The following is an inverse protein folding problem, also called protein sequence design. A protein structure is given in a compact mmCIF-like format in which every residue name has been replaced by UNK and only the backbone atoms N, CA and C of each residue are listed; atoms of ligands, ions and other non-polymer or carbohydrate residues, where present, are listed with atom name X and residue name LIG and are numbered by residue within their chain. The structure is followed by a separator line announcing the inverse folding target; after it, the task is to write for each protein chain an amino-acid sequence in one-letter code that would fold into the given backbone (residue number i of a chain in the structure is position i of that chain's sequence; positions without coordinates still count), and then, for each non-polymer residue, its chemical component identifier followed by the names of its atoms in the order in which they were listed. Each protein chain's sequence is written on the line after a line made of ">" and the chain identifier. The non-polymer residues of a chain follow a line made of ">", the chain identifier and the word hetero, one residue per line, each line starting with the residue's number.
data_IF_078598447340
#
_entry.id   IF_078598447340
#
_cell.length_a   1.000
_cell.length_b   1.000
_cell.length_c   1.000
_cell.angle_alpha   90.00
_cell.angle_beta   90.00
_cell.angle_gamma   90.00
#
_symmetry.space_group_name_H-M   'P 1'
#
loop_
_entity.id
_entity.type
_entity.pdbx_description
1 polymer ?
#
# COMPACT_ATOMS: atom_id res chain seq x y z
N UNK A 1 0.75 -29.63 -35.36
CA UNK A 1 -0.53 -29.62 -34.87
C UNK A 1 -0.64 -29.66 -33.89
N UNK A 2 -0.51 -28.13 -32.66
CA UNK A 2 -0.01 -28.42 -31.51
C UNK A 2 -1.27 -27.07 -30.78
N UNK A 3 -2.37 -27.71 -30.41
CA UNK A 3 -3.44 -27.12 -29.71
C UNK A 3 -2.85 -26.22 -28.17
N UNK A 4 -3.04 -24.90 -28.61
CA UNK A 4 -2.43 -23.89 -27.69
C UNK A 4 -4.23 -23.63 -26.66
N UNK A 5 -3.81 -24.23 -25.86
CA UNK A 5 -5.27 -24.09 -24.42
C UNK A 5 -4.92 -22.63 -24.32
N UNK A 6 -5.92 -21.93 -24.69
CA UNK A 6 -7.00 -20.76 -24.35
C UNK A 6 -8.02 -20.95 -23.76
N UNK A 7 -7.93 -20.89 -22.35
CA UNK A 7 -8.96 -21.43 -21.31
C UNK A 7 -8.92 -21.12 -19.95
N UNK A 8 -7.87 -20.23 -19.52
CA UNK A 8 -7.85 -19.60 -18.70
C UNK A 8 -8.44 -18.39 -17.58
N UNK A 9 -8.59 -17.42 -19.26
CA UNK A 9 -8.85 -15.72 -18.77
C UNK A 9 -10.63 -15.83 -18.19
N UNK A 10 -11.19 -17.12 -18.39
CA UNK A 10 -12.57 -16.54 -18.11
C UNK A 10 -12.96 -16.82 -16.69
N UNK A 11 -12.14 -17.99 -15.63
CA UNK A 11 -12.46 -18.47 -14.70
C UNK A 11 -12.87 -17.15 -12.95
N UNK A 12 -11.46 -16.66 -13.45
CA UNK A 12 -11.79 -15.37 -12.62
C UNK A 12 -12.55 -14.21 -12.24
N UNK A 13 -13.49 -14.22 -13.08
CA UNK A 13 -14.41 -13.17 -13.24
C UNK A 13 -15.71 -13.50 -12.23
N UNK A 14 -16.12 -15.23 -12.17
CA UNK A 14 -17.01 -15.42 -11.42
C UNK A 14 -16.31 -15.60 -9.35
N UNK A 15 -15.67 -15.20 -9.31
CA UNK A 15 -15.23 -15.63 -7.64
C UNK A 15 -16.02 -14.17 -6.80
N UNK A 16 -16.83 -14.87 -5.68
CA UNK A 16 -17.32 -13.54 -4.56
C UNK A 16 -16.27 -13.26 -4.68
N UNK A 17 -16.36 -11.53 -4.23
CA UNK A 17 -15.37 -10.52 -4.34
C UNK A 17 -14.62 -10.62 -3.05
N UNK A 18 -13.66 -10.82 -2.28
CA UNK A 18 -13.27 -10.69 -0.51
C UNK A 18 -13.78 -9.31 0.24
N UNK A 19 -13.43 -8.27 -0.59
CA UNK A 19 -14.20 -6.86 -0.54
C UNK A 19 -14.53 -6.63 -1.39
N UNK A 20 -16.13 -6.03 -0.89
CA UNK A 20 -17.30 -5.80 -1.27
C UNK A 20 -17.32 -3.96 -0.33
N UNK A 21 -17.42 -2.97 -1.33
CA UNK A 21 -18.15 -1.48 -0.83
C UNK A 21 -18.53 -0.75 -1.36
N UNK A 22 -19.96 -0.67 -1.33
CA UNK A 22 -20.56 0.29 -2.24
C UNK A 22 -21.43 1.64 -1.53
N UNK A 23 -20.77 2.22 -1.99
CA UNK A 23 -21.16 3.87 -1.33
C UNK A 23 -20.79 3.65 0.18
N UNK A 24 -19.44 3.54 0.43
CA UNK A 24 -19.03 3.64 1.85
C UNK A 24 -18.96 4.97 2.41
N UNK A 25 -19.32 5.59 3.34
CA UNK A 25 -19.11 6.77 4.14
C UNK A 25 -19.06 6.46 5.64
N UNK A 26 -18.08 7.76 5.91
CA UNK A 26 -17.81 8.04 7.30
C UNK A 26 -17.98 9.07 7.86
N UNK A 27 -18.69 9.65 8.89
CA UNK A 27 -18.64 11.00 9.31
C UNK A 27 -18.62 11.14 10.82
N UNK A 28 -17.89 11.81 11.18
CA UNK A 28 -17.34 11.86 12.75
C UNK A 28 -17.77 13.05 12.99
N UNK A 29 -18.40 13.38 13.98
CA UNK A 29 -19.08 14.37 15.30
C UNK A 29 -18.05 14.99 16.08
N UNK A 30 -17.03 16.01 15.64
CA UNK A 30 -16.66 16.79 16.11
C UNK A 30 -17.36 18.05 17.48
N UNK A 31 -16.92 17.75 18.61
CA UNK A 31 -17.59 18.96 19.43
C UNK A 31 -16.42 19.94 19.42
N UNK A 32 -16.42 21.34 19.25
CA UNK A 32 -15.56 21.97 18.88
C UNK A 32 -15.97 23.47 20.28
N UNK A 33 -15.29 23.86 21.21
CA UNK A 33 -15.58 25.03 21.98
C UNK A 33 -16.16 24.29 23.37
N UNK A 34 -15.61 25.88 24.10
CA UNK A 34 -15.93 25.74 25.41
C UNK A 34 -17.49 24.73 25.89
N UNK A 35 -17.24 24.23 27.12
CA UNK A 35 -18.54 23.45 27.59
C UNK A 35 -19.67 24.07 27.53
N UNK A 36 -19.87 25.34 27.66
CA UNK A 36 -21.40 26.15 27.50
C UNK A 36 -21.56 26.17 25.69
N UNK A 37 -20.52 26.52 24.83
CA UNK A 37 -20.73 26.76 23.86
C UNK A 37 -20.47 25.73 22.69
N UNK A 38 -20.95 24.01 22.76
CA UNK A 38 -20.11 23.55 21.89
C UNK A 38 -20.55 23.68 20.69
N UNK A 39 -20.25 23.84 19.90
CA UNK A 39 -20.70 23.84 18.26
C UNK A 39 -20.48 22.39 17.81
N UNK A 40 -20.92 22.26 17.35
CA UNK A 40 -20.76 20.32 16.52
C UNK A 40 -20.57 20.76 14.76
N UNK A 41 -19.44 20.15 14.51
CA UNK A 41 -19.15 20.31 13.22
C UNK A 41 -18.90 18.82 12.90
N UNK A 42 -19.26 18.33 11.58
CA UNK A 42 -19.34 16.75 10.87
C UNK A 42 -18.29 17.01 9.82
N UNK A 43 -17.14 16.27 10.39
CA UNK A 43 -15.71 16.07 9.13
C UNK A 43 -16.14 14.67 8.64
N UNK A 44 -16.46 15.09 7.13
CA UNK A 44 -16.64 13.39 6.22
C UNK A 44 -15.34 13.09 6.16
N UNK A 45 -14.76 11.41 6.41
CA UNK A 45 -13.70 11.45 6.56
C UNK A 45 -13.58 10.43 5.31
N UNK A 46 -14.67 9.72 5.16
CA UNK A 46 -14.49 9.05 3.71
C UNK A 46 -16.35 9.24 2.96
N UNK A 47 -16.14 9.01 1.59
CA UNK A 47 -17.28 9.64 0.91
C UNK A 47 -17.72 8.98 -0.30
N UNK A 48 -18.86 8.19 -0.04
CA UNK A 48 -19.37 7.51 -1.56
C UNK A 48 -18.27 6.44 -2.02
N UNK A 49 -16.89 5.93 -1.39
CA UNK A 49 -16.40 5.04 -1.72
C UNK A 49 -16.85 3.62 -2.20
N UNK A 50 -16.99 3.20 -3.47
CA UNK A 50 -17.10 1.68 -4.21
C UNK A 50 -15.68 1.05 -4.78
N UNK A 51 -15.62 0.03 -3.65
CA UNK A 51 -14.20 -0.76 -3.67
C UNK A 51 -14.44 -2.42 -3.71
N UNK A 52 -14.23 -2.82 -4.57
CA UNK A 52 -14.11 -4.08 -4.95
C UNK A 52 -12.56 -4.70 -4.53
N UNK A 53 -12.35 -5.85 -4.31
CA UNK A 53 -11.36 -6.94 -4.11
C UNK A 53 -11.52 -8.23 -4.29
N UNK A 54 -10.63 -8.78 -5.34
CA UNK A 54 -11.26 -10.20 -5.81
C UNK A 54 -9.85 -11.33 -4.69
N UNK A 55 -10.31 -12.52 -4.37
CA UNK A 55 -9.03 -13.42 -3.64
C UNK A 55 -7.84 -13.40 -4.50
N UNK A 56 -6.80 -13.21 -4.06
CA UNK A 56 -5.56 -13.51 -4.10
C UNK A 56 -5.07 -12.13 -5.67
N UNK A 57 -5.88 -10.94 -5.14
CA UNK A 57 -5.53 -9.47 -5.54
C UNK A 57 -4.28 -8.73 -4.48
N UNK A 58 -2.76 -8.74 -4.64
CA UNK A 58 -2.55 -7.34 -3.68
C UNK A 58 -3.19 -6.43 -4.14
N UNK A 59 -3.67 -5.65 -3.29
CA UNK A 59 -4.05 -3.73 -3.48
C UNK A 59 -3.42 -2.78 -2.51
N UNK A 60 -2.80 -2.03 -3.09
CA UNK A 60 -1.69 -0.83 -2.76
C UNK A 60 -3.32 0.09 -2.64
N UNK A 61 -3.69 0.83 -1.59
CA UNK A 61 -4.80 1.55 -0.99
C UNK A 61 -3.76 3.05 -0.63
N UNK A 62 -3.34 3.77 -1.79
CA UNK A 62 -2.54 5.40 -1.75
C UNK A 62 -3.75 6.26 -0.69
N UNK A 63 -2.87 7.47 -0.46
CA UNK A 63 -3.56 8.80 -0.38
C UNK A 63 -2.77 9.60 0.92
N UNK A 64 -3.14 10.66 0.85
CA UNK A 64 -1.96 11.42 1.70
C UNK A 64 -2.36 10.97 3.03
N UNK A 65 -1.93 12.16 4.37
CA UNK A 65 -2.58 12.11 5.63
C UNK A 65 -3.84 12.39 5.67
N UNK A 66 -4.58 11.94 6.14
CA UNK A 66 -5.92 12.57 6.20
C UNK A 66 -6.82 12.24 5.11
N UNK A 67 -6.79 11.88 4.33
CA UNK A 67 -7.24 11.41 2.73
C UNK A 67 -8.70 9.83 3.58
N UNK A 68 -7.88 9.43 4.50
CA UNK A 68 -9.39 8.73 4.72
C UNK A 68 -9.06 6.92 4.73
N UNK A 69 -7.70 6.64 4.70
CA UNK A 69 -7.13 5.58 4.27
C UNK A 69 -7.18 4.82 6.03
N UNK A 70 -6.87 4.93 7.22
CA UNK A 70 -6.83 4.06 8.35
C UNK A 70 -8.44 3.98 8.48
N UNK A 71 -9.15 5.02 8.26
CA UNK A 71 -10.97 5.26 8.56
C UNK A 71 -11.54 4.15 7.56
N UNK A 72 -10.82 3.60 6.73
CA UNK A 72 -11.58 2.93 5.20
C UNK A 72 -11.17 1.58 5.92
N UNK A 73 -9.88 1.55 6.47
CA UNK A 73 -9.13 -0.30 7.26
C UNK A 73 -9.97 -0.09 8.26
N UNK A 74 -9.75 0.74 9.45
CA UNK A 74 -10.98 0.52 10.40
C UNK A 74 -12.28 -0.03 10.35
N UNK A 75 -13.06 0.72 8.95
CA UNK A 75 -14.09 -0.22 8.40
C UNK A 75 -13.85 -1.47 8.26
N UNK A 76 -13.01 -1.89 7.08
CA UNK A 76 -12.70 -3.30 5.99
C UNK A 76 -12.75 -4.12 7.65
N UNK A 77 -12.03 -3.87 8.43
CA UNK A 77 -11.18 -4.72 10.00
C UNK A 77 -12.54 -4.73 10.91
N UNK A 78 -14.07 -3.58 10.82
CA UNK A 78 -14.75 -3.89 12.02
C UNK A 78 -14.81 -3.24 13.13
N UNK A 79 -13.85 -2.35 13.00
CA UNK A 79 -13.26 -1.57 14.89
C UNK A 79 -14.15 -0.37 14.48
N UNK A 80 -14.37 0.37 13.12
CA UNK A 80 -15.17 1.02 12.97
C UNK A 80 -16.35 0.99 12.39
N UNK A 81 -17.89 1.28 12.73
CA UNK A 81 -18.77 1.18 11.61
C UNK A 81 -18.83 2.20 10.43
N UNK A 82 -19.92 2.03 9.62
CA UNK A 82 -19.59 2.77 8.14
C UNK A 82 -21.14 3.70 8.91
N UNK A 83 -21.10 5.25 8.71
CA UNK A 83 -22.21 6.07 8.45
C UNK A 83 -23.35 5.59 7.55
N UNK A 84 -22.70 5.76 6.02
CA UNK A 84 -23.68 4.92 5.03
C UNK A 84 -22.75 4.04 4.15
N UNK A 85 -23.53 3.55 3.66
CA UNK A 85 -23.23 2.63 2.69
C UNK A 85 -23.00 1.24 2.95
N UNK A 86 -22.95 0.09 2.27
CA UNK A 86 -22.73 -1.46 2.51
C UNK A 86 -21.41 -1.89 2.28
N UNK A 87 -21.06 -2.72 3.14
CA UNK A 87 -19.46 -3.46 3.27
C UNK A 87 -19.35 -5.10 3.58
N UNK A 88 -18.96 -5.46 2.81
CA UNK A 88 -18.98 -7.21 3.00
C UNK A 88 -17.16 -6.93 2.90
N UNK A 89 -16.95 -7.92 3.93
CA UNK A 89 -15.16 -8.42 3.74
C UNK A 89 -15.51 -10.13 4.68
N UNK A 90 -15.24 -10.75 3.40
CA UNK A 90 -14.96 -12.15 3.13
C UNK A 90 -16.63 -12.97 3.47
N UNK A 91 -17.15 -12.18 2.98
CA UNK A 91 -18.60 -12.33 2.53
C UNK A 91 -19.47 -12.12 3.86
N UNK A 92 -18.78 -11.61 4.78
CA UNK A 92 -19.34 -11.02 6.57
C UNK A 92 -19.96 -9.13 6.38
N UNK A 93 -20.76 -8.83 7.43
CA UNK A 93 -20.86 -7.54 7.70
C UNK A 93 -19.78 -7.68 8.92
N UNK A 94 -19.09 -6.39 8.50
CA UNK A 94 -17.91 -6.08 10.08
C UNK A 94 -18.17 -5.52 10.82
N UNK A 95 -19.54 -4.63 10.29
CA UNK A 95 -20.49 -4.04 11.55
C UNK A 95 -21.20 -5.04 12.84
N UNK A 96 -21.44 -6.01 11.93
CA UNK A 96 -22.62 -7.25 12.69
C UNK A 96 -21.80 -8.76 13.03
N UNK A 97 -20.78 -8.93 12.45
CA UNK A 97 -20.06 -10.05 12.46
C UNK A 97 -18.80 -10.15 13.13
N UNK A 98 -18.38 -9.11 13.46
CA UNK A 98 -16.95 -8.83 13.77
C UNK A 98 -16.10 -10.07 14.32
N UNK A 99 -16.54 -10.95 15.24
CA UNK A 99 -15.96 -11.73 15.99
C UNK A 99 -15.70 -13.09 14.85
N UNK A 100 -16.56 -13.24 14.26
CA UNK A 100 -16.63 -13.93 13.09
C UNK A 100 -15.53 -13.22 11.88
N UNK A 101 -15.44 -12.01 11.11
CA UNK A 101 -14.76 -11.78 10.63
C UNK A 101 -13.14 -11.57 11.12
N UNK A 102 -12.83 -11.46 12.38
CA UNK A 102 -11.67 -11.32 13.32
C UNK A 102 -10.99 -12.88 12.54
N UNK A 103 -11.63 -14.01 12.64
CA UNK A 103 -11.50 -15.23 12.45
C UNK A 103 -10.83 -15.59 10.67
N UNK A 104 -11.20 -14.77 10.28
CA UNK A 104 -11.21 -14.94 8.61
C UNK A 104 -9.67 -13.93 8.14
N UNK A 105 -9.93 -12.48 8.52
CA UNK A 105 -8.70 -11.96 8.65
C UNK A 105 -7.53 -11.90 9.15
N UNK A 106 -6.20 -11.47 9.01
CA UNK A 106 -5.27 -11.22 9.57
C UNK A 106 -4.90 -9.15 9.28
N UNK A 107 -4.83 -8.80 10.58
CA UNK A 107 -4.45 -7.20 10.71
C UNK A 107 -2.91 -6.92 11.03
N UNK A 108 -2.56 -6.32 10.41
CA UNK A 108 -1.21 -5.78 11.22
C UNK A 108 -1.32 -4.24 10.98
N UNK A 109 -1.20 -3.24 12.12
CA UNK A 109 -0.95 -1.95 12.33
C UNK A 109 0.30 -1.21 12.05
N UNK A 110 1.34 -0.78 11.00
CA UNK A 110 2.28 -0.52 11.25
C UNK A 110 2.93 0.43 12.89
N UNK A 111 2.21 0.58 13.49
CA UNK A 111 2.85 1.36 14.46
C UNK A 111 2.34 1.10 15.63
N UNK A 112 1.49 -0.07 15.78
CA UNK A 112 0.73 -1.04 16.66
C UNK A 112 0.97 -2.52 16.81
N UNK A 113 1.81 -2.91 17.76
CA UNK A 113 1.56 -4.90 18.00
C UNK A 113 0.42 -5.03 18.97
N UNK A 114 0.44 -6.19 18.50
CA UNK A 114 -0.93 -7.43 18.81
C UNK A 114 -0.53 -8.02 19.45
N UNK A 115 1.19 -8.15 19.91
CA UNK A 115 1.85 -9.46 20.36
C UNK A 115 2.00 -8.80 21.87
N UNK A 116 2.53 -9.64 22.79
CA UNK A 116 2.54 -9.35 24.22
C UNK A 116 3.79 -8.40 24.67
N UNK A 117 3.66 -7.51 25.12
CA UNK A 117 5.13 -6.63 25.05
C UNK A 117 5.74 -7.29 26.30
N UNK A 118 5.77 -7.90 27.49
CA UNK A 118 6.52 -8.55 28.03
C UNK A 118 6.80 -10.03 28.12
N UNK A 119 6.34 -10.50 27.12
CA UNK A 119 6.54 -12.17 26.83
C UNK A 119 7.47 -12.14 25.86
N UNK A 120 7.97 -13.43 25.89
CA UNK A 120 8.62 -14.13 24.81
C UNK A 120 7.67 -13.95 23.61
N UNK A 121 8.47 -13.34 22.21
CA UNK A 121 7.74 -14.03 20.94
C UNK A 121 7.04 -14.58 21.15
N UNK A 122 7.62 -16.18 21.21
CA UNK A 122 6.92 -17.38 21.33
C UNK A 122 5.52 -17.47 21.66
N UNK A 123 5.84 -17.47 23.61
CA UNK A 123 4.79 -17.25 24.39
C UNK A 123 3.36 -16.15 23.92
N UNK A 124 3.90 -14.98 23.26
CA UNK A 124 3.26 -14.36 22.61
C UNK A 124 2.06 -14.83 21.27
N UNK A 125 2.90 -15.89 20.28
CA UNK A 125 2.12 -16.12 19.21
C UNK A 125 1.34 -17.72 19.94
N UNK A 126 2.09 -18.24 20.74
CA UNK A 126 1.27 -19.45 21.13
C UNK A 126 -0.33 -18.94 22.33
N UNK A 127 -0.06 -17.93 22.92
CA UNK A 127 -1.65 -17.06 23.27
C UNK A 127 -2.36 -16.76 21.91
N UNK A 128 -2.01 -16.27 20.44
CA UNK A 128 -2.30 -16.21 19.90
C UNK A 128 -3.34 -17.11 19.36
N UNK A 129 -2.50 -18.16 19.57
CA UNK A 129 -3.22 -20.20 18.98
C UNK A 129 -4.27 -19.80 19.80
N UNK A 130 -4.09 -19.65 20.85
CA UNK A 130 -5.75 -20.06 22.00
C UNK A 130 -6.85 -18.96 21.59
N UNK A 131 -6.37 -17.69 21.50
CA UNK A 131 -7.51 -16.82 20.94
C UNK A 131 -8.17 -16.95 20.01
N UNK A 132 -7.10 -17.70 18.67
CA UNK A 132 -8.23 -18.07 17.32
C UNK A 132 -8.48 -18.92 17.31
N UNK A 133 -8.70 -20.11 18.47
CA UNK A 133 -8.26 -21.54 18.68
C UNK A 133 -7.72 -21.98 17.59
N UNK A 134 -6.95 -22.29 17.38
CA UNK A 134 -6.42 -23.18 15.88
C UNK A 134 -5.42 -24.23 16.50
N UNK A 135 -6.00 -25.14 16.09
CA UNK A 135 -5.54 -26.66 16.15
C UNK A 135 -3.68 -27.07 16.62
N UNK A 136 -3.43 -27.62 18.00
CA UNK A 136 -1.98 -27.58 17.62
C UNK A 136 -1.25 -28.20 16.63
N UNK A 137 -1.53 -29.03 16.28
CA UNK A 137 -0.88 -29.35 14.86
C UNK A 137 -0.82 -28.13 14.10
N UNK A 138 -1.73 -27.69 13.57
CA UNK A 138 -2.01 -26.57 12.73
C UNK A 138 -0.89 -25.06 13.08
N UNK A 139 -1.41 -25.35 14.13
CA UNK A 139 -0.08 -23.97 14.71
C UNK A 139 1.45 -24.36 14.80
N UNK A 140 1.34 -25.12 15.00
CA UNK A 140 3.42 -26.39 15.13
C UNK A 140 3.32 -25.96 13.91
N UNK A 141 3.03 -26.82 12.56
CA UNK A 141 3.19 -26.43 11.30
C UNK A 141 3.44 -25.56 10.26
N UNK A 142 2.47 -24.15 11.02
CA UNK A 142 2.60 -22.54 10.47
C UNK A 142 3.52 -21.92 10.95
N UNK A 143 3.66 -22.17 12.26
CA UNK A 143 4.49 -21.13 12.84
C UNK A 143 6.30 -21.97 12.22
N UNK A 144 6.23 -23.40 12.16
CA UNK A 144 7.83 -23.34 11.85
C UNK A 144 7.65 -23.23 10.54
N UNK A 145 6.97 -22.97 9.51
CA UNK A 145 7.09 -22.55 8.14
C UNK A 145 7.13 -20.71 8.49
N UNK A 146 6.60 -20.01 9.02
CA UNK A 146 6.65 -18.59 9.58
C UNK A 146 7.99 -18.38 9.82
N UNK A 147 8.35 -19.07 10.61
CA UNK A 147 10.06 -19.01 11.90
C UNK A 147 10.83 -19.16 10.38
N UNK A 148 10.99 -19.72 9.53
CA UNK A 148 11.72 -20.42 8.39
C UNK A 148 11.73 -19.21 7.70
N UNK A 149 10.92 -18.71 6.71
CA UNK A 149 10.33 -17.68 5.76
C UNK A 149 10.69 -16.58 6.56
N UNK A 150 10.29 -15.83 7.42
CA UNK A 150 10.92 -14.70 8.57
C UNK A 150 11.66 -14.83 9.89
N UNK A 151 12.35 -15.99 9.48
CA UNK A 151 13.96 -15.72 10.00
C UNK A 151 13.34 -15.33 11.38
N UNK A 152 12.60 -16.11 12.05
CA UNK A 152 12.18 -15.60 14.00
C UNK A 152 13.09 -16.70 14.77
N UNK A 153 13.65 -17.72 14.24
CA UNK A 153 14.56 -18.10 15.73
C UNK A 153 15.24 -17.75 16.34
N UNK A 154 16.36 -16.45 16.24
CA UNK A 154 17.46 -15.59 16.66
C UNK A 154 16.41 -15.20 17.96
N UNK A 155 15.11 -15.10 17.57
CA UNK A 155 14.69 -13.94 18.82
C UNK A 155 13.40 -14.52 19.08
N UNK A 156 13.01 -15.63 18.62
CA UNK A 156 11.55 -16.70 19.51
C UNK A 156 11.47 -15.99 20.96
N UNK A 157 12.65 -16.43 21.44
CA UNK A 157 12.85 -16.66 23.16
C UNK A 157 13.01 -15.04 24.09
N UNK A 158 12.78 -13.84 22.48
CA UNK A 158 13.51 -12.69 23.19
C UNK A 158 11.86 -11.67 23.48
N UNK A 159 11.58 -11.09 24.35
CA UNK A 159 10.56 -10.37 24.83
C UNK A 159 10.07 -9.58 23.99
N UNK A 160 9.11 -9.55 23.68
CA UNK A 160 8.87 -8.32 22.51
C UNK A 160 9.61 -6.76 22.85
N UNK A 161 9.18 -5.93 24.20
CA UNK A 161 9.79 -5.01 24.13
C UNK A 161 10.88 -4.87 23.49
N UNK A 162 11.81 -5.81 23.73
CA UNK A 162 13.14 -5.90 23.48
C UNK A 162 13.63 -5.98 21.83
N UNK A 163 12.64 -6.55 21.32
CA UNK A 163 12.66 -6.91 19.55
C UNK A 163 12.74 -5.38 18.78
N UNK A 164 13.66 -5.48 18.02
CA UNK A 164 13.97 -4.16 16.91
C UNK A 164 12.48 -4.17 16.38
N UNK A 165 12.50 -2.93 15.37
CA UNK A 165 11.25 -2.50 15.24
C UNK A 165 10.91 -3.43 13.41
N UNK A 166 11.70 -4.11 13.16
CA UNK A 166 11.45 -5.01 11.98
C UNK A 166 11.59 -6.38 12.39
N UNK A 167 12.16 -6.92 13.71
CA UNK A 167 11.89 -8.19 14.64
C UNK A 167 10.52 -8.28 14.75
N UNK A 168 10.22 -7.35 15.43
CA UNK A 168 8.88 -6.77 15.88
C UNK A 168 7.59 -7.27 14.63
N UNK A 169 7.72 -6.36 14.22
CA UNK A 169 7.01 -6.27 12.28
C UNK A 169 6.98 -7.76 12.02
N UNK A 170 8.10 -8.57 11.91
CA UNK A 170 8.08 -10.11 11.03
C UNK A 170 7.14 -10.75 12.55
N UNK A 171 7.41 -10.51 13.57
CA UNK A 171 6.26 -11.01 14.84
C UNK A 171 4.80 -10.78 14.47
N UNK A 172 4.69 -9.81 14.08
CA UNK A 172 3.25 -9.00 14.03
C UNK A 172 2.67 -10.07 12.56
N UNK A 173 3.33 -9.83 11.84
CA UNK A 173 3.04 -10.41 10.32
C UNK A 173 2.59 -12.31 10.99
N UNK A 174 3.58 -12.57 11.53
CA UNK A 174 3.23 -14.01 12.18
C UNK A 174 2.20 -13.99 12.91
N UNK A 175 1.89 -13.53 13.39
CA UNK A 175 1.05 -13.72 14.55
C UNK A 175 -0.53 -13.43 13.78
N UNK A 176 -0.52 -12.53 12.90
CA UNK A 176 -2.02 -12.32 11.92
C UNK A 176 -1.89 -13.54 10.75
N UNK A 177 -1.17 -14.13 10.93
CA UNK A 177 -1.83 -15.48 9.39
C UNK A 177 -1.70 -16.76 10.44
N UNK A 178 -0.95 -16.62 11.80
CA UNK A 178 -1.20 -18.56 12.06
C UNK A 178 -2.47 -18.92 12.11
N UNK A 179 -3.49 -18.17 12.00
CA UNK A 179 -5.07 -19.01 11.74
C UNK A 179 -5.31 -18.71 10.26
N UNK A 180 -4.49 -18.69 9.63
CA UNK A 180 -4.63 -18.57 7.97
C UNK A 180 -6.13 -17.90 7.54
N UNK A 181 -5.48 -16.60 7.54
CA UNK A 181 -6.97 -15.71 7.00
C UNK A 181 -6.62 -16.08 5.77
N UNK A 182 -8.05 -15.30 5.00
CA UNK A 182 -8.05 -15.33 3.41
C UNK A 182 -7.44 -14.02 2.93
N UNK A 183 -8.08 -12.64 4.17
CA UNK A 183 -7.59 -11.40 3.99
C UNK A 183 -6.28 -11.08 4.71
N UNK A 184 -5.14 -10.54 4.36
CA UNK A 184 -4.42 -9.75 5.02
C UNK A 184 -4.27 -8.06 4.79
N UNK A 185 -4.84 -7.44 5.91
CA UNK A 185 -4.92 -6.27 5.94
C UNK A 185 -3.76 -5.31 6.79
N UNK A 186 -2.80 -4.92 5.74
CA UNK A 186 -1.42 -4.15 6.11
C UNK A 186 -1.54 -2.72 6.66
N UNK A 187 -1.23 -2.00 7.15
CA UNK A 187 -1.39 -0.07 7.66
C UNK A 187 0.03 0.34 7.50
N UNK A 188 0.40 0.71 7.13
CA UNK A 188 2.18 0.57 6.66
C UNK A 188 3.21 -0.38 7.03
N UNK A 189 3.48 -1.12 6.63
CA UNK A 189 3.78 -2.60 7.34
C UNK A 189 5.15 -2.28 7.27
N UNK A 190 5.83 -1.30 6.69
CA UNK A 190 7.73 -0.98 5.66
C UNK A 190 7.86 0.03 6.77
N UNK A 191 7.21 1.02 7.35
CA UNK A 191 7.33 2.18 7.90
C UNK A 191 8.63 1.96 9.08
N UNK A 192 9.85 2.86 8.84
CA UNK A 192 10.26 2.89 10.02
C UNK A 192 11.94 1.92 9.80
N UNK A 193 11.45 0.40 9.55
CA UNK A 193 11.95 -0.22 8.75
C UNK A 193 13.56 0.14 7.74
N UNK A 194 14.25 -0.34 8.08
CA UNK A 194 15.67 -1.13 7.01
C UNK A 194 15.42 -1.51 6.07
N UNK A 195 16.41 -1.40 5.06
CA UNK A 195 16.34 -1.54 3.25
C UNK A 195 16.46 -3.68 2.99
N UNK A 196 16.92 -3.75 4.31
CA UNK A 196 16.87 -5.33 4.70
C UNK A 196 15.54 -5.88 5.09
N UNK A 197 15.27 -5.54 5.95
CA UNK A 197 13.90 -5.59 6.52
C UNK A 197 12.47 -5.38 5.44
N UNK A 198 12.69 -4.83 4.85
CA UNK A 198 12.23 -4.44 3.96
C UNK A 198 11.92 -5.37 2.68
N UNK A 199 13.10 -5.16 1.91
CA UNK A 199 13.27 -6.46 1.19
C UNK A 199 12.40 -7.50 1.65
N UNK A 200 12.76 -8.41 2.30
CA UNK A 200 12.26 -9.75 3.71
C UNK A 200 10.56 -9.81 3.59
N UNK A 201 10.35 -8.60 3.68
CA UNK A 201 8.92 -8.80 4.30
C UNK A 201 7.86 -8.62 2.75
N UNK A 202 8.76 -8.14 1.89
CA UNK A 202 8.71 -7.84 0.42
C UNK A 202 7.93 -9.11 -0.33
N UNK A 203 9.24 -10.40 -0.39
CA UNK A 203 9.80 -11.28 -0.64
C UNK A 203 8.74 -12.21 0.03
N UNK A 204 8.63 -12.11 1.33
CA UNK A 204 7.53 -13.02 2.29
C UNK A 204 6.24 -12.66 1.90
N UNK A 205 5.53 -11.73 1.47
CA UNK A 205 4.28 -11.15 1.06
C UNK A 205 4.00 -11.07 -0.33
N UNK A 206 4.92 -11.34 -1.52
CA UNK A 206 4.66 -12.21 -2.79
C UNK A 206 4.84 -13.71 -2.52
N UNK A 207 5.35 -14.16 -1.59
CA UNK A 207 5.54 -15.91 -1.50
C UNK A 207 4.22 -15.97 -1.25
N UNK A 208 3.70 -15.35 -0.46
CA UNK A 208 2.48 -15.50 0.95
C UNK A 208 1.24 -15.86 -0.42
N UNK A 209 1.51 -14.53 -1.12
CA UNK A 209 0.50 -14.42 -2.04
C UNK A 209 0.44 -15.60 -3.22
N UNK A 210 1.43 -15.83 -3.59
CA UNK A 210 2.04 -16.92 -4.63
C UNK A 210 1.22 -18.33 -4.45
N UNK A 211 1.77 -18.89 -3.08
CA UNK A 211 1.45 -19.76 -2.67
C UNK A 211 0.45 -20.32 -2.26
N UNK A 212 -0.13 -19.71 -1.17
CA UNK A 212 -1.56 -19.53 -0.27
C UNK A 212 -2.47 -18.99 -1.41
N UNK A 213 -2.52 -18.66 -2.65
CA UNK A 213 -3.65 -17.48 -2.59
C UNK A 213 -4.05 -16.44 -1.63
N UNK A 214 -3.41 -15.71 -0.68
CA UNK A 214 -3.96 -15.01 0.49
C UNK A 214 -3.74 -13.47 -0.43
N UNK A 215 -5.09 -12.71 -0.13
CA UNK A 215 -5.34 -12.18 -0.82
C UNK A 215 -4.90 -10.73 0.19
N UNK A 216 -4.11 -9.60 -0.23
CA UNK A 216 -3.66 -8.45 0.53
C UNK A 216 -3.74 -7.31 0.08
N UNK A 217 -4.72 -6.60 0.91
CA UNK A 217 -4.85 -4.96 1.17
C UNK A 217 -3.59 -4.22 1.97
N UNK A 218 -2.75 -3.15 1.65
CA UNK A 218 -1.72 -2.57 2.07
C UNK A 218 -1.86 -1.10 2.06
N UNK A 219 -1.95 -0.59 2.84
CA UNK A 219 -1.91 1.15 2.85
C UNK A 219 0.02 1.53 2.84
N UNK A 220 0.68 2.15 2.20
CA UNK A 220 1.82 2.53 1.96
C UNK A 220 1.86 4.16 1.76
N UNK A 221 2.91 5.07 2.13
CA UNK A 221 3.60 6.17 1.69
C UNK A 221 4.51 5.79 1.16
N UNK A 222 5.37 4.48 1.25
CA UNK A 222 6.50 3.75 0.22
C UNK A 222 6.24 3.54 -1.32
N UNK A 223 6.20 4.10 -2.00
CA UNK A 223 5.81 3.98 -3.03
C UNK A 223 6.31 2.83 -3.83
N UNK A 224 8.02 2.62 -3.61
CA UNK A 224 8.69 1.38 -3.39
C UNK A 224 7.94 0.10 -3.48
N UNK A 225 7.18 0.14 -2.31
CA UNK A 225 6.84 -0.65 -2.02
C UNK A 225 5.03 -1.50 -3.16
N UNK A 226 4.65 -0.23 -3.61
CA UNK A 226 3.27 -0.16 -3.97
C UNK A 226 3.89 -0.86 -5.35
N UNK A 227 5.44 -0.47 -6.19
CA UNK A 227 5.47 -0.65 -7.05
C UNK A 227 6.54 -2.01 -7.39
N UNK A 228 6.27 -2.93 -6.11
CA UNK A 228 7.36 -4.01 -5.82
C UNK A 228 5.77 -5.25 -5.73
N UNK A 229 5.17 -4.92 -5.05
CA UNK A 229 4.07 -5.62 -4.64
C UNK A 229 2.84 -5.53 -5.42
N UNK A 230 2.79 -4.46 -5.66
CA UNK A 230 0.38 -4.49 -5.75
C UNK A 230 0.93 -4.12 -7.62
N UNK A 231 0.15 -5.05 -8.20
CA UNK A 231 -0.56 -4.96 -9.95
C UNK A 231 -1.75 -3.90 -10.11
N UNK A 232 -2.06 -3.51 -8.15
CA UNK A 232 -3.41 -2.74 -8.66
C UNK A 232 -3.05 -1.86 -7.38
N UNK A 233 -3.30 -0.72 -7.64
CA UNK A 233 -3.66 0.26 -6.95
C UNK A 233 -5.14 1.10 -6.85
N UNK A 234 -5.33 1.43 -5.64
CA UNK A 234 -6.79 2.64 -5.22
C UNK A 234 -5.80 3.59 -4.59
N UNK A 235 -6.20 4.25 -4.84
CA UNK A 235 -5.80 6.32 -4.46
C UNK A 235 -7.42 7.04 -4.18
N UNK A 236 -7.08 7.33 -3.20
CA UNK A 236 -7.89 8.11 -1.93
C UNK A 236 -7.19 9.19 -2.19
N UNK A 237 -8.19 10.65 -2.41
CA UNK A 237 -8.31 12.14 -1.94
C UNK A 237 -9.38 12.43 -1.22
N UNK A 238 -9.20 13.28 0.24
CA UNK A 238 -10.15 13.70 0.76
C UNK A 238 -11.81 12.79 0.82
N UNK A 239 -11.29 11.62 1.19
CA UNK A 239 -12.07 10.88 1.43
C UNK A 239 -13.07 10.02 0.58
N UNK A 240 -12.43 10.72 -0.73
CA UNK A 240 -13.09 9.64 -2.25
C UNK A 240 -12.16 9.07 -3.06
N UNK A 241 -12.61 7.81 -3.95
CA UNK A 241 -11.45 7.64 -5.07
C UNK A 241 -11.33 8.51 -5.59
N UNK A 242 -9.80 8.98 -5.97
CA UNK A 242 -9.37 9.45 -7.13
C UNK A 242 -9.31 8.47 -8.73
N UNK A 243 -8.67 6.95 -7.72
CA UNK A 243 -8.22 6.22 -8.90
C UNK A 243 -8.46 5.28 -8.55
N UNK A 244 -8.65 4.15 -9.15
CA UNK A 244 -8.74 2.70 -9.05
C UNK A 244 -7.97 1.32 -10.38
N UNK A 245 -6.86 1.43 -10.36
CA UNK A 245 -6.67 0.49 -11.61
C UNK A 245 -5.31 -0.10 -11.45
N UNK A 246 -4.35 -0.56 -12.18
CA UNK A 246 -2.92 -0.57 -12.37
C UNK A 246 -1.91 0.72 -12.56
N UNK A 247 -0.62 0.06 -12.14
CA UNK A 247 0.17 0.97 -11.87
C UNK A 247 0.33 1.82 -13.60
N UNK A 248 0.38 1.33 -14.89
CA UNK A 248 0.50 1.67 -15.74
C UNK A 248 -0.68 2.73 -16.45
N UNK A 249 -1.77 1.95 -15.90
CA UNK A 249 -2.88 2.86 -16.19
C UNK A 249 -2.66 4.29 -15.04
N UNK A 250 -2.16 4.26 -13.87
CA UNK A 250 -2.15 5.26 -13.02
C UNK A 250 -0.94 6.55 -13.87
N UNK A 251 0.25 5.79 -14.06
CA UNK A 251 1.00 6.55 -14.67
C UNK A 251 0.76 7.06 -15.88
N UNK A 252 -0.82 6.63 -16.88
CA UNK A 252 -1.16 7.19 -18.03
C UNK A 252 -1.84 8.12 -17.62
N UNK A 253 -2.81 8.10 -16.43
CA UNK A 253 -3.60 8.85 -16.35
C UNK A 253 -3.39 10.13 -15.90
N UNK A 254 -2.10 10.35 -15.57
CA UNK A 254 -1.22 11.87 -15.34
C UNK A 254 -0.14 12.79 -16.19
N UNK A 255 -0.49 13.54 -17.06
CA UNK A 255 0.61 14.11 -17.93
C UNK A 255 1.58 14.57 -16.94
N UNK A 256 2.85 13.09 -16.39
CA UNK A 256 3.93 13.91 -15.41
C UNK A 256 5.24 13.97 -16.58
N UNK A 257 5.80 15.06 -16.99
CA UNK A 257 6.95 15.17 -17.75
C UNK A 257 7.56 13.91 -17.76
N UNK A 258 8.57 13.09 -18.51
CA UNK A 258 9.79 12.50 -18.38
C UNK A 258 10.69 13.75 -17.86
N UNK A 259 11.78 13.26 -17.47
CA UNK A 259 13.08 13.85 -17.09
C UNK A 259 14.33 13.00 -17.54
N UNK A 260 14.80 13.73 -18.37
CA UNK A 260 16.41 13.35 -19.33
C UNK A 260 17.47 14.06 -18.06
N UNK A 261 18.35 13.18 -17.48
CA UNK A 261 19.32 13.49 -16.79
C UNK A 261 20.47 13.54 -17.60
N UNK A 262 21.27 14.42 -17.67
CA UNK A 262 22.52 14.89 -18.25
C UNK A 262 23.53 14.85 -17.52
N UNK A 263 24.57 14.03 -17.76
CA UNK A 263 25.55 14.22 -16.84
C UNK A 263 26.99 14.47 -18.38
N UNK A 264 27.31 16.24 -18.17
CA UNK A 264 27.92 16.98 -18.87
C UNK A 264 29.59 16.79 -18.78
N UNK A 265 30.25 16.53 -19.54
CA UNK A 265 32.04 16.45 -19.07
C UNK A 265 32.51 17.64 -18.25
N UNK A 266 31.24 18.67 -18.20
CA UNK A 266 32.31 20.09 -17.43
C UNK A 266 31.07 20.82 -16.79
N UNK A 267 30.65 21.43 -15.99
CA UNK A 267 29.98 22.20 -15.30
C UNK A 267 29.53 22.97 -16.38
N UNK A 268 28.31 23.22 -16.53
CA UNK A 268 27.58 24.24 -17.67
C UNK A 268 26.37 24.62 -16.72
N UNK A 269 26.31 26.55 -17.51
CA UNK A 269 24.73 26.84 -16.94
C UNK A 269 23.94 26.12 -17.59
N UNK A 270 22.62 26.08 -16.94
CA UNK A 270 21.44 25.41 -17.12
C UNK A 270 21.18 25.40 -18.66
N UNK A 271 20.81 24.25 -18.90
CA UNK A 271 20.96 23.72 -20.62
C UNK A 271 19.05 24.06 -21.10
N UNK A 272 19.61 25.32 -22.13
CA UNK A 272 18.25 25.94 -22.62
C UNK A 272 18.38 24.76 -24.23
N UNK A 273 17.31 23.95 -23.97
CA UNK A 273 16.80 23.27 -25.26
C UNK A 273 15.34 23.42 -25.72
N UNK A 274 14.52 23.41 -27.06
CA UNK A 274 13.44 23.33 -27.02
C UNK A 274 12.97 21.83 -26.96
N UNK A 275 11.99 21.88 -26.24
CA UNK A 275 11.10 20.99 -25.47
C UNK A 275 11.81 20.05 -24.37
N UNK A 276 13.21 20.96 -24.00
CA UNK A 276 13.71 20.66 -22.47
C UNK A 276 13.53 21.85 -21.64
N UNK A 277 12.93 21.35 -20.20
CA UNK A 277 13.19 22.68 -19.23
C UNK A 277 13.93 22.16 -18.18
N UNK A 278 15.55 22.70 -18.09
CA UNK A 278 15.85 22.65 -16.86
C UNK A 278 15.33 22.32 -15.56
N UNK A 279 15.45 21.70 -14.77
CA UNK A 279 14.81 21.92 -13.20
C UNK A 279 15.58 22.04 -12.07
N UNK A 280 16.72 21.18 -12.65
CA UNK A 280 17.86 21.06 -11.58
C UNK A 280 19.07 20.72 -11.98
N UNK A 281 19.99 21.48 -11.30
CA UNK A 281 21.44 21.42 -11.86
C UNK A 281 22.15 21.03 -10.26
N UNK A 282 23.28 20.31 -10.60
CA UNK A 282 24.10 19.89 -9.94
C UNK A 282 25.70 19.63 -10.04
N UNK A 283 26.44 20.91 -9.97
CA UNK A 283 27.68 20.72 -10.82
C UNK A 283 27.95 20.18 -12.40
N UNK A 284 28.22 19.28 -12.87
CA UNK A 284 27.92 18.95 -14.36
C UNK A 284 26.89 17.97 -14.35
N UNK A 285 25.92 17.51 -13.61
CA UNK A 285 24.97 16.86 -13.45
C UNK A 285 23.03 17.88 -13.85
N UNK A 286 22.65 17.57 -14.68
CA UNK A 286 21.59 18.68 -14.90
C UNK A 286 19.90 17.57 -14.96
N UNK A 287 19.26 18.18 -14.56
CA UNK A 287 17.72 17.34 -15.01
C UNK A 287 16.89 18.16 -15.63
N UNK A 288 16.44 17.83 -16.68
CA UNK A 288 15.61 18.54 -17.76
C UNK A 288 14.09 17.58 -17.93
N UNK A 289 13.06 18.73 -17.42
CA UNK A 289 11.75 18.06 -18.05
C UNK A 289 11.67 17.96 -19.23
N UNK A 290 10.72 17.15 -19.65
CA UNK A 290 10.50 17.01 -21.30
C UNK A 290 9.40 17.07 -21.75
N UNK A 291 8.89 17.77 -22.52
CA UNK A 291 7.81 18.53 -22.99
C UNK A 291 7.26 17.46 -24.62
N UNK A 292 8.27 16.81 -25.00
CA UNK A 292 8.70 16.81 -26.43
C UNK A 292 8.91 15.00 -26.20
N UNK A 293 9.01 14.85 -27.23
CA UNK A 293 10.19 13.05 -28.09
C UNK A 293 11.39 13.37 -27.30
N UNK A 294 11.81 12.48 -26.27
CA UNK A 294 13.11 12.45 -25.61
C UNK A 294 14.65 12.36 -26.67
N UNK A 295 14.22 11.51 -27.67
CA UNK A 295 14.91 11.30 -29.17
C UNK A 295 15.42 12.78 -29.42
N UNK A 296 14.39 13.55 -29.74
CA UNK A 296 14.28 15.08 -29.82
C UNK A 296 15.15 16.04 -29.42
N UNK A 297 15.30 15.64 -28.04
CA UNK A 297 15.93 16.45 -26.89
C UNK A 297 17.28 16.11 -26.82
N UNK A 298 17.25 14.71 -26.70
CA UNK A 298 18.73 14.12 -26.87
C UNK A 298 20.12 14.66 -27.89
N UNK A 299 19.22 14.78 -28.62
CA UNK A 299 19.94 14.92 -29.94
C UNK A 299 20.43 16.19 -30.21
N UNK A 300 19.31 17.19 -29.71
CA UNK A 300 19.68 18.89 -29.68
C UNK A 300 20.46 19.40 -28.69
N UNK A 301 20.55 18.68 -27.35
CA UNK A 301 21.58 18.41 -25.99
C UNK A 301 23.01 18.10 -26.52
N UNK A 302 23.08 16.53 -27.57
CA UNK A 302 24.54 16.28 -27.73
C UNK A 302 25.03 17.34 -28.61
N UNK A 303 24.36 17.89 -29.83
CA UNK A 303 24.94 18.84 -30.68
C UNK A 303 25.30 20.24 -29.71
N UNK A 304 25.08 20.24 -28.32
CA UNK A 304 25.30 21.82 -27.89
C UNK A 304 26.40 21.35 -26.59
N UNK A 305 26.27 20.25 -26.27
CA UNK A 305 26.69 20.05 -25.18
C UNK A 305 27.91 18.88 -24.69
N UNK A 306 28.92 18.67 -24.25
CA UNK A 306 29.82 17.47 -24.49
C UNK A 306 29.49 16.42 -23.34
N UNK A 307 28.37 15.69 -23.62
CA UNK A 307 27.66 14.49 -22.77
C UNK A 307 28.24 13.40 -22.63
N UNK A 308 28.72 13.12 -21.12
CA UNK A 308 29.26 12.15 -20.54
C UNK A 308 27.78 10.61 -20.63
N UNK A 309 27.15 11.10 -19.58
CA UNK A 309 26.02 10.03 -19.93
C UNK A 309 24.59 10.86 -19.98
N UNK A 310 23.56 9.83 -19.99
CA UNK A 310 22.43 10.27 -20.74
C UNK A 310 21.63 9.46 -20.21
N UNK A 311 20.36 9.63 -18.68
CA UNK A 311 19.43 9.01 -18.22
C UNK A 311 17.89 9.28 -17.98
N UNK A 312 17.53 8.71 -19.43
CA UNK A 312 15.81 9.17 -19.11
C UNK A 312 15.33 8.38 -18.02
N UNK A 313 15.02 9.07 -17.23
CA UNK A 313 13.79 8.79 -16.24
C UNK A 313 12.22 8.72 -16.39
N UNK A 314 11.65 7.45 -16.85
CA UNK A 314 10.15 7.76 -16.23
C UNK A 314 9.72 8.75 -14.99
N UNK A 315 8.44 9.37 -15.61
CA UNK A 315 7.88 9.97 -13.91
C UNK A 315 7.80 9.06 -13.26
N UNK A 316 8.40 8.72 -11.89
CA UNK A 316 8.20 8.15 -10.40
C UNK A 316 6.35 8.42 -9.93
N UNK A 317 5.91 6.66 -9.44
CA UNK A 317 4.71 7.07 -9.36
C UNK A 317 4.49 8.21 -7.90
N UNK A 318 5.81 9.04 -7.48
CA UNK A 318 5.30 10.00 -6.29
C UNK A 318 4.98 11.59 -6.97
N UNK A 319 5.71 11.09 -7.94
CA UNK A 319 5.07 12.56 -9.38
C UNK A 319 4.06 12.33 -9.75
N UNK A 320 3.70 11.28 -10.01
CA UNK A 320 2.11 11.18 -10.66
C UNK A 320 1.23 10.73 -9.99
N UNK A 321 1.45 10.58 -8.02
CA UNK A 321 0.23 10.26 -7.40
C UNK A 321 0.58 11.89 -7.03
N UNK A 322 1.58 12.65 -6.83
CA UNK A 322 1.99 14.25 -6.16
C UNK A 322 0.30 15.14 -7.09
N UNK A 323 0.73 14.76 -8.55
CA UNK A 323 -0.01 15.50 -9.40
C UNK A 323 -1.58 15.20 -9.67
N UNK A 324 -1.45 13.98 -9.72
CA UNK A 324 -3.15 13.57 -9.19
C UNK A 324 -4.00 14.23 -7.93
N UNK A 325 -3.05 14.62 -6.87
CA UNK A 325 -3.69 15.15 -5.69
C UNK A 325 -4.17 16.82 -6.16
N UNK A 326 -2.91 17.30 -6.98
CA UNK A 326 -2.87 18.91 -7.38
C UNK A 326 -4.06 18.80 -8.93
N UNK A 327 -3.97 17.90 -9.00
CA UNK A 327 -5.40 17.92 -10.09
C UNK A 327 -6.95 17.83 -9.87
N UNK A 328 -7.29 17.04 -8.76
CA UNK A 328 -8.31 17.02 -7.57
C UNK A 328 -8.33 18.54 -7.02
N UNK A 329 -7.37 19.20 -6.60
CA UNK A 329 -7.53 20.06 -6.16
C UNK A 329 -8.07 21.55 -6.51
N UNK A 330 -8.23 21.44 -7.96
CA UNK A 330 -8.31 22.63 -9.03
C UNK A 330 -9.69 22.10 -9.69
N UNK A 331 -10.20 21.01 -9.80
CA UNK A 331 -11.78 20.57 -9.88
C UNK A 331 -12.48 20.38 -8.69
N UNK A 332 -12.02 20.74 -7.00
CA UNK A 332 -13.30 21.08 -6.31
C UNK A 332 -13.93 22.52 -6.20
N UNK A 333 -13.72 23.51 -6.97
CA UNK A 333 -13.93 25.16 -7.04
C UNK A 333 -15.06 25.06 -7.95
N UNK A 334 -16.13 24.49 -7.71
CA UNK A 334 -17.46 24.99 -8.83
C UNK A 334 -18.75 25.19 -7.83
#
# INVERSE_FOLDING_TARGET
>A
MTSVRESDASDASDAEPIIEAVGLGRDFVLSEGPFLRRRRRTVSAVRDVNLTVRPGEIVGYLGPNGAGKSSTMKMLTGILTPSSGRLRVTGLEPSRQRTRLASRIGVVFGQRTTLWWDLPLRDSLELTRHMYRVPAADHARRLAEMTELLELEPFLATPVRQLSLGQRMRGDLTAALLHGPRLLVLDEPTIGLDVVSKSSIREFLLRLNAEEGTTILLTTHDLGDVERLCERVVVIDRGSLAYDGGLDGLRASVPAPRVLVVDLAEPAPDIEVEGGRCVRVDGPRQWLELSENPAAVIARVAQRHEVVDLTLREPDIEGVVAALYRGTAVGGGA
#
